data_IF_406659137189
#
_entry.id   IF_406659137189
#
_cell.length_a   1.000
_cell.length_b   1.000
_cell.length_c   1.000
_cell.angle_alpha   90.00
_cell.angle_beta   90.00
_cell.angle_gamma   90.00
#
_symmetry.space_group_name_H-M   'P 1'
#
loop_
_entity.id
_entity.type
_entity.pdbx_description
1 polymer ?
#
# COMPACT_ATOMS: atom_id res chain seq x y z
N UNK A 1 35.92 -5.84 41.89
CA UNK A 1 36.95 -4.76 41.24
C UNK A 1 36.85 -4.13 39.89
N UNK A 2 36.54 -3.06 40.77
CA UNK A 2 36.23 -1.44 39.58
C UNK A 2 37.37 -0.98 38.92
N UNK A 3 36.89 -0.97 37.60
CA UNK A 3 38.27 -0.77 36.36
C UNK A 3 37.70 0.76 36.03
N UNK A 4 38.86 1.69 36.60
CA UNK A 4 39.18 3.25 36.38
C UNK A 4 39.38 3.13 35.03
N UNK A 5 38.26 4.08 33.98
CA UNK A 5 38.96 4.81 32.58
C UNK A 5 39.56 5.77 33.08
N UNK A 6 40.73 5.83 32.67
CA UNK A 6 41.43 7.60 31.92
C UNK A 6 41.04 7.88 30.85
N UNK A 7 40.85 9.24 31.16
CA UNK A 7 40.29 10.62 29.60
C UNK A 7 41.89 10.33 28.86
N UNK A 8 41.50 10.36 27.44
CA UNK A 8 42.14 10.79 26.60
C UNK A 8 42.68 12.42 26.80
N UNK A 9 43.94 12.33 26.21
CA UNK A 9 44.48 14.00 26.07
C UNK A 9 44.74 14.17 24.85
N UNK A 10 43.71 14.71 24.23
CA UNK A 10 44.20 15.23 22.79
C UNK A 10 45.15 16.19 22.54
N UNK A 11 46.13 16.37 21.56
CA UNK A 11 46.62 17.22 21.02
C UNK A 11 46.50 18.68 20.60
N UNK A 12 47.37 19.86 21.02
CA UNK A 12 47.30 21.02 20.72
C UNK A 12 47.46 20.91 18.85
N UNK A 13 47.98 20.15 18.34
CA UNK A 13 48.12 20.49 16.85
C UNK A 13 46.91 20.07 16.24
N UNK A 14 45.71 19.81 16.80
CA UNK A 14 43.91 19.00 16.35
C UNK A 14 43.65 20.48 16.55
N UNK A 15 43.48 21.42 17.86
CA UNK A 15 42.88 22.71 17.76
C UNK A 15 43.02 23.61 16.94
N UNK A 16 44.26 23.77 16.84
CA UNK A 16 45.07 25.00 15.54
C UNK A 16 44.38 24.46 14.32
N UNK A 17 44.11 23.26 13.82
CA UNK A 17 43.39 22.40 12.69
C UNK A 17 42.13 23.09 12.02
N UNK A 18 41.30 22.99 13.51
CA UNK A 18 39.94 23.25 13.00
C UNK A 18 39.85 24.94 13.24
N UNK A 19 40.80 25.82 14.08
CA UNK A 19 40.63 27.00 14.39
C UNK A 19 40.54 27.99 13.13
N UNK A 20 41.82 26.72 12.19
CA UNK A 20 42.01 27.63 10.71
C UNK A 20 40.89 26.98 9.69
N UNK A 21 39.91 26.09 9.72
CA UNK A 21 38.93 25.76 9.02
C UNK A 21 38.00 27.21 9.17
N UNK A 22 37.94 27.63 10.44
CA UNK A 22 36.62 28.22 10.81
C UNK A 22 36.92 30.00 9.72
N UNK A 23 38.47 30.34 10.20
CA UNK A 23 38.73 31.45 9.80
C UNK A 23 38.37 31.57 8.27
N UNK A 24 39.01 30.22 7.33
CA UNK A 24 38.74 30.32 5.81
C UNK A 24 37.24 30.54 4.96
N UNK A 25 36.05 29.97 6.16
CA UNK A 25 34.62 30.10 5.60
C UNK A 25 34.04 31.35 6.00
N UNK A 26 34.80 32.31 6.95
CA UNK A 26 34.55 33.37 7.14
C UNK A 26 35.31 34.67 6.45
N UNK A 27 36.32 34.27 5.52
CA UNK A 27 36.79 35.24 4.36
C UNK A 27 35.80 34.61 3.20
N UNK A 28 35.19 33.77 2.96
CA UNK A 28 34.54 33.16 1.92
C UNK A 28 33.35 34.21 1.74
N UNK A 29 32.66 34.31 2.83
CA UNK A 29 31.52 35.25 3.04
C UNK A 29 31.54 36.30 2.49
N UNK A 30 32.83 36.97 2.76
CA UNK A 30 33.19 38.36 2.89
C UNK A 30 33.45 38.76 1.18
N UNK A 31 33.50 37.86 0.00
CA UNK A 31 34.08 37.74 -0.97
C UNK A 31 32.92 37.57 -2.26
N UNK A 32 31.45 37.31 -1.41
CA UNK A 32 29.97 37.62 -2.12
C UNK A 32 29.11 38.43 -2.39
N UNK A 33 29.56 39.69 -1.79
CA UNK A 33 29.15 40.91 -2.14
C UNK A 33 27.55 40.80 -1.85
N UNK A 34 27.01 40.35 -0.99
CA UNK A 34 25.33 40.42 -0.93
C UNK A 34 24.98 41.49 -0.12
N UNK A 35 24.77 43.00 -0.71
CA UNK A 35 23.97 43.83 -0.31
C UNK A 35 22.71 43.45 0.52
N UNK A 36 22.39 43.41 1.85
CA UNK A 36 21.30 43.39 2.66
C UNK A 36 20.73 44.66 2.12
N UNK A 37 19.42 44.88 1.30
CA UNK A 37 18.33 45.92 1.20
C UNK A 37 17.67 46.15 2.37
N UNK A 38 17.35 47.32 2.99
CA UNK A 38 17.02 47.33 4.37
C UNK A 38 15.11 47.55 4.55
N UNK A 39 14.87 47.13 5.28
CA UNK A 39 13.22 47.73 6.48
C UNK A 39 12.60 47.41 5.88
N UNK A 40 11.66 45.87 6.43
CA UNK A 40 10.29 46.20 6.07
C UNK A 40 9.36 47.27 7.01
N UNK A 41 8.64 47.52 5.85
CA UNK A 41 7.54 48.75 6.53
C UNK A 41 5.92 47.95 7.89
N UNK A 42 5.78 48.78 8.57
CA UNK A 42 4.79 48.41 9.46
C UNK A 42 4.11 48.51 8.47
N UNK A 43 2.87 47.54 7.81
CA UNK A 43 1.31 47.45 7.65
C UNK A 43 1.19 46.45 6.84
N UNK A 44 0.99 44.88 7.67
CA UNK A 44 0.94 44.08 7.02
C UNK A 44 -0.21 43.18 8.13
N UNK A 45 -0.74 44.21 9.38
CA UNK A 45 -1.34 43.99 10.84
C UNK A 45 -3.03 43.64 10.05
N UNK A 46 -3.22 43.90 8.84
CA UNK A 46 -5.08 43.97 8.85
C UNK A 46 -5.47 42.66 7.83
N UNK A 47 -4.53 41.70 7.65
CA UNK A 47 -5.16 40.18 7.20
C UNK A 47 -5.00 39.25 7.90
N UNK A 48 -5.31 39.41 8.98
CA UNK A 48 -4.92 38.23 10.38
C UNK A 48 -6.12 38.08 10.85
N UNK A 49 -7.38 38.18 10.43
CA UNK A 49 -8.43 38.41 11.01
C UNK A 49 -9.89 38.08 10.26
N UNK A 50 -9.74 35.98 9.65
CA UNK A 50 -10.41 35.26 9.38
C UNK A 50 -10.28 34.18 10.31
N UNK A 51 -11.81 33.95 11.01
CA UNK A 51 -11.44 32.51 11.90
C UNK A 51 -12.52 31.63 11.10
N UNK A 52 -11.12 31.20 9.95
CA UNK A 52 -11.83 30.29 9.64
C UNK A 52 -10.37 28.96 9.29
N UNK A 53 -9.51 28.55 10.02
CA UNK A 53 -8.84 28.00 10.72
C UNK A 53 -8.79 27.42 11.74
N UNK A 54 -9.74 26.98 12.85
CA UNK A 54 -9.26 26.84 14.04
C UNK A 54 -10.23 25.14 14.47
N UNK A 55 -9.96 23.89 13.42
CA UNK A 55 -10.30 22.52 13.65
C UNK A 55 -9.67 21.76 12.71
N UNK A 56 -8.62 21.91 12.37
CA UNK A 56 -7.69 20.95 11.77
C UNK A 56 -6.84 20.45 12.92
N UNK A 57 -6.94 19.45 13.67
CA UNK A 57 -6.47 18.71 14.61
C UNK A 57 -5.15 18.37 13.60
N UNK A 58 -4.23 18.33 14.11
CA UNK A 58 -3.04 17.44 13.65
C UNK A 58 -3.27 16.23 14.01
N UNK A 59 -3.83 15.33 13.46
CA UNK A 59 -4.27 13.99 14.16
C UNK A 59 -2.93 13.31 14.41
N UNK A 60 -2.23 12.91 15.54
CA UNK A 60 -1.48 12.02 15.37
C UNK A 60 -0.79 11.20 14.82
N UNK A 61 0.03 10.79 14.52
CA UNK A 61 0.76 9.52 13.24
C UNK A 61 -0.41 8.32 14.14
N UNK A 62 -0.45 8.19 15.15
CA UNK A 62 -1.35 7.62 15.37
C UNK A 62 -2.77 8.29 16.61
N UNK A 63 -3.70 8.87 16.03
CA UNK A 63 -5.09 9.03 17.16
C UNK A 63 -5.46 7.97 16.55
N UNK A 64 -5.53 6.52 16.91
CA UNK A 64 -6.81 5.44 16.68
C UNK A 64 -8.06 5.69 18.00
N UNK A 65 -7.94 6.65 18.39
CA UNK A 65 -8.86 7.07 19.04
C UNK A 65 -10.40 6.98 19.25
N UNK A 66 -10.99 6.07 18.83
CA UNK A 66 -12.28 5.37 19.15
C UNK A 66 -13.25 6.50 18.72
N UNK A 67 -13.28 6.54 17.32
CA UNK A 67 -14.47 6.51 16.68
C UNK A 67 -14.76 5.38 15.69
N UNK A 68 -15.38 4.40 15.79
CA UNK A 68 -15.74 3.41 14.66
C UNK A 68 -15.66 3.94 13.30
N UNK A 69 -15.08 3.40 12.37
CA UNK A 69 -15.26 4.10 11.07
C UNK A 69 -16.54 3.80 10.79
N UNK A 70 -17.47 4.66 10.23
CA UNK A 70 -18.64 4.44 9.43
C UNK A 70 -18.61 4.63 8.37
N UNK A 71 -18.85 3.37 7.49
CA UNK A 71 -18.92 3.59 5.58
C UNK A 71 -20.10 4.06 5.19
N UNK A 72 -19.59 4.52 4.54
CA UNK A 72 -20.39 5.57 3.60
C UNK A 72 -20.86 5.04 2.18
N UNK A 73 -21.30 4.15 1.67
CA UNK A 73 -22.13 4.01 0.29
C UNK A 73 -22.19 4.95 -0.66
N UNK A 74 -21.91 4.38 -1.75
CA UNK A 74 -21.89 5.26 -3.02
C UNK A 74 -23.53 6.31 -3.12
N UNK A 75 -23.30 7.25 -3.24
CA UNK A 75 -25.02 8.25 -3.62
C UNK A 75 -24.82 7.51 -5.31
N UNK A 76 -26.41 7.44 -5.14
CA UNK A 76 -26.89 6.44 -6.05
C UNK A 76 -27.38 7.89 -6.87
N UNK A 77 -27.28 7.43 -8.48
CA UNK A 77 -27.47 8.60 -9.30
C UNK A 77 -28.72 8.04 -9.96
N UNK A 78 -30.04 8.27 -10.17
CA UNK A 78 -31.36 8.67 -10.81
C UNK A 78 -30.96 7.91 -13.25
N UNK A 79 -30.46 8.97 -13.14
CA UNK A 79 -29.96 9.59 -14.55
C UNK A 79 -28.53 8.31 -14.61
N UNK A 80 -28.86 7.07 -16.01
CA UNK A 80 -27.82 6.40 -16.20
C UNK A 80 -26.73 7.63 -16.75
N UNK A 81 -26.15 8.80 -16.42
CA UNK A 81 -25.34 9.49 -17.22
C UNK A 81 -24.00 8.50 -17.51
N UNK A 82 -24.76 7.71 -18.87
CA UNK A 82 -23.97 6.23 -19.75
C UNK A 82 -22.50 7.34 -20.08
N UNK A 83 -21.86 6.51 -19.59
CA UNK A 83 -20.45 6.47 -20.01
C UNK A 83 -19.83 5.95 -21.52
N UNK A 84 -19.41 6.76 -22.17
CA UNK A 84 -19.39 6.01 -23.70
C UNK A 84 -18.63 4.88 -23.52
N UNK A 85 -17.89 4.37 -22.26
CA UNK A 85 -17.46 3.45 -22.31
C UNK A 85 -18.09 1.95 -21.61
N UNK A 86 -19.36 2.40 -21.51
CA UNK A 86 -20.50 0.88 -20.98
C UNK A 86 -19.93 -0.03 -21.55
N UNK A 87 -19.05 -0.28 -22.89
CA UNK A 87 -18.96 -1.73 -23.70
C UNK A 87 -17.81 -2.35 -22.76
N UNK A 88 -17.35 -1.38 -22.09
CA UNK A 88 -16.29 -2.09 -20.95
C UNK A 88 -15.87 -1.97 -19.93
N UNK A 89 -16.81 -0.94 -19.26
CA UNK A 89 -16.24 -0.68 -17.79
C UNK A 89 -17.94 -0.50 -17.20
N UNK A 90 -18.45 -0.71 -16.30
CA UNK A 90 -19.35 -1.00 -15.05
C UNK A 90 -19.53 0.41 -14.25
N UNK A 91 -20.61 -0.07 -13.33
CA UNK A 91 -20.84 1.05 -12.77
C UNK A 91 -22.52 1.96 -12.94
N UNK A 92 -22.78 0.95 -13.11
CA UNK A 92 -24.79 1.33 -13.07
C UNK A 92 -25.21 2.08 -12.16
N UNK A 93 -25.56 3.33 -12.72
CA UNK A 93 -26.43 4.27 -11.27
C UNK A 93 -25.39 4.41 -9.51
N UNK A 94 -23.67 4.56 -10.73
CA UNK A 94 -22.47 4.85 -10.18
C UNK A 94 -22.55 6.73 -10.15
N UNK A 95 -21.73 7.11 -9.64
CA UNK A 95 -21.25 8.63 -9.86
C UNK A 95 -19.73 8.38 -10.56
N UNK A 96 -19.54 9.22 -11.84
CA UNK A 96 -18.63 9.01 -12.66
C UNK A 96 -16.93 9.08 -11.36
N UNK A 97 -16.87 9.53 -10.74
CA UNK A 97 -15.39 9.64 -9.82
C UNK A 97 -14.91 8.32 -9.50
N UNK A 98 -16.21 7.34 -9.22
CA UNK A 98 -16.05 5.82 -9.09
C UNK A 98 -14.96 5.44 -9.78
N UNK A 99 -14.66 5.98 -11.13
CA UNK A 99 -13.98 5.07 -11.95
C UNK A 99 -14.52 4.11 -12.79
N UNK A 100 -15.50 2.98 -12.17
CA UNK A 100 -16.04 1.97 -12.42
C UNK A 100 -15.22 0.76 -12.38
N UNK A 101 -15.41 -0.56 -12.85
CA UNK A 101 -15.01 -1.75 -13.14
C UNK A 101 -14.95 -2.66 -14.43
N UNK A 102 -14.13 -3.37 -14.68
CA UNK A 102 -14.24 -4.51 -15.81
C UNK A 102 -16.06 -4.69 -15.38
N UNK A 103 -17.02 -4.66 -16.69
CA UNK A 103 -17.79 -5.19 -16.51
C UNK A 103 -17.83 -6.15 -18.45
N UNK A 104 -17.90 -7.44 -17.75
CA UNK A 104 -18.37 -8.55 -18.41
C UNK A 104 -16.98 -9.64 -19.05
N UNK A 105 -15.65 -9.03 -18.15
CA UNK A 105 -14.92 -9.62 -18.35
C UNK A 105 -13.53 -9.77 -16.97
N UNK A 106 -12.86 -10.60 -16.74
CA UNK A 106 -11.99 -10.66 -15.58
C UNK A 106 -11.02 -9.27 -16.37
N UNK A 107 -10.41 -8.39 -15.68
CA UNK A 107 -9.10 -7.30 -15.84
C UNK A 107 -8.20 -8.80 -15.87
N UNK A 108 -7.54 -9.43 -16.61
CA UNK A 108 -6.23 -9.94 -16.68
C UNK A 108 -5.02 -8.70 -16.68
N UNK A 109 -5.02 -7.77 -16.38
CA UNK A 109 -3.64 -6.69 -16.21
C UNK A 109 -3.33 -6.91 -14.33
N UNK A 110 -4.75 -6.70 -14.03
CA UNK A 110 -5.09 -7.02 -12.42
C UNK A 110 -4.84 -7.87 -11.70
N UNK A 111 -4.78 -9.31 -12.71
CA UNK A 111 -4.50 -10.66 -12.06
C UNK A 111 -3.09 -11.31 -11.92
N UNK A 112 -2.59 -11.40 -10.26
CA UNK A 112 -1.42 -12.23 -10.65
C UNK A 112 -1.35 -13.25 -9.30
N UNK A 113 -1.90 -14.91 -9.89
CA UNK A 113 -1.49 -15.72 -8.81
C UNK A 113 -0.39 -16.05 -8.37
N UNK A 114 0.70 -15.64 -8.76
CA UNK A 114 2.25 -15.48 -8.70
C UNK A 114 2.27 -14.36 -7.59
N UNK A 115 2.06 -13.19 -7.92
CA UNK A 115 2.29 -12.35 -6.76
C UNK A 115 1.25 -12.60 -5.68
N UNK A 116 0.77 -12.98 -5.28
CA UNK A 116 -0.40 -13.25 -4.80
C UNK A 116 0.30 -14.05 -3.87
N UNK A 117 0.72 -15.77 -4.44
CA UNK A 117 1.26 -16.82 -3.98
C UNK A 117 2.98 -16.35 -3.14
N UNK A 118 3.57 -15.21 -4.05
CA UNK A 118 5.04 -14.70 -3.05
C UNK A 118 4.14 -13.60 -2.24
N UNK A 119 3.43 -13.56 -1.59
CA UNK A 119 2.67 -12.40 -1.01
C UNK A 119 2.14 -13.69 0.17
N UNK A 120 1.89 -14.77 0.47
CA UNK A 120 1.33 -15.59 1.20
C UNK A 120 2.10 -16.40 1.92
N UNK A 121 3.33 -16.33 0.76
CA UNK A 121 4.44 -17.78 1.34
C UNK A 121 5.44 -17.14 1.63
N UNK A 122 6.25 -15.98 1.33
CA UNK A 122 7.41 -15.13 1.35
C UNK A 122 7.17 -13.96 2.32
N UNK A 123 6.07 -13.10 1.84
CA UNK A 123 6.07 -12.13 2.84
C UNK A 123 4.97 -12.51 3.84
N UNK A 124 4.54 -13.24 3.98
CA UNK A 124 4.00 -13.85 5.37
C UNK A 124 2.36 -13.30 5.32
N UNK A 125 1.56 -12.91 4.38
CA UNK A 125 0.08 -12.12 4.53
C UNK A 125 -0.85 -13.71 5.00
N UNK A 126 -1.04 -12.94 5.93
CA UNK A 126 -2.29 -13.17 6.84
C UNK A 126 -3.95 -12.64 7.03
N UNK A 127 -3.56 -11.52 6.90
CA UNK A 127 -4.80 -10.51 6.83
C UNK A 127 -4.17 -9.17 6.06
N UNK A 128 -5.45 -9.05 5.01
CA UNK A 128 -5.47 -8.13 3.80
C UNK A 128 -6.89 -7.82 4.14
N UNK A 129 -6.49 -6.47 3.19
CA UNK A 129 -7.42 -5.09 3.23
C UNK A 129 -7.63 -5.24 1.50
N UNK A 130 -8.43 -5.56 0.87
CA UNK A 130 -8.25 -4.88 -0.71
C UNK A 130 -9.35 -3.63 -0.82
N UNK A 131 -8.84 -2.57 -1.10
CA UNK A 131 -8.88 -1.46 -1.66
C UNK A 131 -9.21 -1.02 -2.87
N UNK A 132 -10.66 -0.92 -3.18
CA UNK A 132 -10.97 -0.82 -4.73
C UNK A 132 -11.06 -2.13 -5.24
N UNK A 133 -11.55 -3.27 -4.52
CA UNK A 133 -11.73 -4.61 -5.13
C UNK A 133 -12.61 -5.14 -6.42
N UNK A 134 -13.39 -3.72 -6.91
CA UNK A 134 -13.98 -4.37 -7.86
C UNK A 134 -15.22 -5.53 -7.11
N UNK A 135 -15.62 -6.46 -8.27
CA UNK A 135 -16.19 -7.61 -8.13
C UNK A 135 -15.51 -8.92 -7.35
N UNK A 136 -14.29 -8.49 -6.71
CA UNK A 136 -13.43 -9.02 -5.19
C UNK A 136 -12.76 -10.57 -6.39
N UNK A 137 -12.09 -10.10 -7.62
CA UNK A 137 -11.49 -11.22 -7.63
C UNK A 137 -9.88 -11.44 -7.21
N UNK A 138 -9.08 -10.64 -6.80
CA UNK A 138 -7.93 -10.82 -6.26
C UNK A 138 -8.33 -11.21 -4.59
N UNK A 139 -9.33 -10.11 -3.63
CA UNK A 139 -10.29 -10.32 -2.31
C UNK A 139 -10.31 -11.86 -2.55
N UNK A 140 -10.98 -13.10 -3.59
CA UNK A 140 -11.33 -14.23 -3.50
C UNK A 140 -10.33 -15.57 -3.33
N UNK A 141 -9.63 -15.11 -4.12
CA UNK A 141 -7.92 -15.64 -4.11
C UNK A 141 -7.35 -15.83 -2.61
N UNK A 142 -7.03 -14.66 -1.78
CA UNK A 142 -6.79 -14.75 -0.60
C UNK A 142 -7.57 -15.03 0.30
N UNK A 143 -9.32 -14.97 0.47
CA UNK A 143 -10.13 -15.60 1.07
C UNK A 143 -10.02 -17.12 0.89
N UNK A 144 -10.04 -17.44 -0.15
CA UNK A 144 -10.09 -18.98 -0.27
C UNK A 144 -8.42 -19.86 0.01
N UNK A 145 -7.41 -19.27 -0.01
CA UNK A 145 -6.24 -19.47 0.56
C UNK A 145 -6.30 -19.19 1.63
N UNK A 146 -7.66 -18.87 2.93
CA UNK A 146 -7.14 -18.68 4.32
C UNK A 146 -6.79 -17.54 4.70
N UNK A 147 -6.27 -16.36 3.98
CA UNK A 147 -6.45 -15.25 4.28
C UNK A 147 -7.49 -14.25 5.01
N UNK A 148 -7.60 -13.63 6.20
CA UNK A 148 -8.31 -13.04 7.15
C UNK A 148 -8.61 -11.77 5.71
N UNK A 149 -9.13 -11.68 4.53
CA UNK A 149 -9.59 -10.87 3.48
C UNK A 149 -10.37 -10.26 3.34
N UNK A 150 -10.54 -8.30 3.75
CA UNK A 150 -11.52 -7.77 3.39
C UNK A 150 -11.59 -6.75 2.15
N UNK A 151 -12.93 -7.03 1.93
CA UNK A 151 -12.73 -5.93 0.31
C UNK A 151 -13.59 -4.38 0.74
N UNK A 152 -13.29 -3.26 0.43
CA UNK A 152 -13.67 -1.96 0.15
C UNK A 152 -13.87 -1.73 -1.01
N UNK A 153 -14.76 -1.13 -1.78
CA UNK A 153 -15.57 -1.35 -2.59
C UNK A 153 -16.23 0.45 -3.13
N UNK A 154 -16.37 1.19 -3.54
CA UNK A 154 -16.67 2.32 -3.84
C UNK A 154 -17.90 2.30 -4.45
N UNK A 155 -17.69 1.73 -5.69
CA UNK A 155 -18.81 1.16 -6.67
C UNK A 155 -19.87 0.08 -6.63
N UNK A 156 -21.22 0.55 -6.35
CA UNK A 156 -22.34 -0.19 -5.83
C UNK A 156 -22.81 -1.23 -6.34
N UNK A 157 -22.21 -1.22 -8.15
CA UNK A 157 -22.90 -1.97 -9.08
C UNK A 157 -21.73 -2.87 -8.92
N UNK A 158 -20.53 -2.90 -9.18
CA UNK A 158 -19.46 -3.55 -8.36
C UNK A 158 -19.68 -4.99 -7.18
N UNK A 159 -20.20 -3.74 -5.93
CA UNK A 159 -20.52 -4.39 -4.79
C UNK A 159 -21.80 -5.48 -5.37
N UNK A 160 -22.97 -5.24 -5.73
CA UNK A 160 -23.89 -5.97 -6.41
C UNK A 160 -23.33 -7.10 -7.43
N UNK A 161 -22.70 -6.66 -8.06
CA UNK A 161 -21.86 -7.71 -8.97
C UNK A 161 -20.78 -8.97 -8.50
N UNK A 162 -20.51 -8.51 -7.05
CA UNK A 162 -19.09 -9.20 -5.91
C UNK A 162 -19.29 -11.06 -6.36
N UNK A 163 -18.36 -11.45 -6.30
CA UNK A 163 -17.93 -12.64 -6.66
C UNK A 163 -17.67 -12.91 -4.87
N UNK A 164 -17.79 -12.68 -3.70
CA UNK A 164 -17.13 -12.46 -2.68
C UNK A 164 -18.66 -12.54 -1.43
N UNK A 165 -18.27 -13.47 -0.55
CA UNK A 165 -19.70 -12.84 0.77
C UNK A 165 -20.16 -11.92 1.05
N UNK A 166 -20.81 -11.09 1.34
CA UNK A 166 -21.25 -9.73 2.10
C UNK A 166 -20.57 -9.69 3.55
N UNK A 167 -20.45 -10.77 4.29
CA UNK A 167 -19.52 -10.92 5.26
C UNK A 167 -18.40 -10.14 5.59
N UNK A 168 -17.66 -9.98 4.31
CA UNK A 168 -15.89 -9.56 4.28
C UNK A 168 -16.28 -8.41 2.97
N UNK A 169 -16.98 -7.79 3.16
CA UNK A 169 -17.47 -6.77 1.92
C UNK A 169 -17.78 -5.42 2.89
N UNK A 170 -17.31 -3.85 2.12
CA UNK A 170 -17.66 -2.89 2.76
C UNK A 170 -18.09 -2.14 1.77
N UNK A 171 -19.02 -1.15 1.26
CA UNK A 171 -19.47 -0.44 0.43
C UNK A 171 -19.07 1.41 0.83
N UNK A 172 -17.51 1.48 0.59
CA UNK A 172 -17.67 3.07 0.94
C UNK A 172 -16.43 3.74 -0.03
N UNK A 173 -17.38 4.95 -0.48
CA UNK A 173 -16.88 6.19 -1.18
C UNK A 173 -15.94 7.37 -0.48
N UNK A 174 -15.08 6.80 -0.94
CA UNK A 174 -13.51 7.97 -0.18
C UNK A 174 -14.04 9.27 -0.78
N UNK A 175 -14.54 9.58 -1.68
CA UNK A 175 -15.03 11.14 -1.89
C UNK A 175 -15.96 11.50 -0.58
N UNK A 176 -16.99 10.42 0.18
CA UNK A 176 -17.38 10.97 0.89
C UNK A 176 -17.15 11.21 2.31
N UNK A 177 -15.71 10.46 2.17
CA UNK A 177 -15.46 10.81 3.75
C UNK A 177 -14.65 9.29 4.07
N UNK A 178 -13.11 9.84 5.17
CA UNK A 178 -12.65 8.58 5.73
C UNK A 178 -13.23 7.52 6.16
N UNK A 179 -12.37 6.15 6.05
CA UNK A 179 -12.97 4.84 6.56
C UNK A 179 -11.78 3.69 6.70
N UNK A 180 -11.99 3.25 7.18
CA UNK A 180 -10.76 1.92 7.69
C UNK A 180 -11.39 0.42 8.67
N UNK A 181 -10.51 -0.25 8.37
CA UNK A 181 -10.99 -1.95 9.26
C UNK A 181 -11.08 -1.41 10.83
N UNK A 182 -11.41 -1.94 11.72
CA UNK A 182 -11.53 -2.39 12.97
C UNK A 182 -10.15 -2.71 13.45
N UNK A 183 -9.70 -3.30 12.75
CA UNK A 183 -8.32 -4.31 12.94
C UNK A 183 -6.95 -3.57 12.19
N UNK A 184 -5.72 -3.94 12.56
CA UNK A 184 -4.86 -3.63 12.04
C UNK A 184 -4.78 -4.83 11.00
N UNK A 185 -4.44 -4.62 9.33
CA UNK A 185 -3.42 -5.97 8.78
C UNK A 185 -2.67 -5.82 8.16
N UNK A 186 -2.15 -7.55 8.11
CA UNK A 186 -0.92 -7.66 7.51
C UNK A 186 -0.52 -6.84 5.77
N UNK A 187 -1.41 -6.52 4.92
CA UNK A 187 -1.46 -6.02 3.95
C UNK A 187 -2.46 -4.66 3.61
N UNK A 188 -1.79 -3.98 2.84
CA UNK A 188 -3.40 -3.16 1.66
C UNK A 188 -2.76 -4.00 0.44
N UNK A 189 -3.86 -4.55 -0.36
CA UNK A 189 -3.92 -4.70 -2.05
C UNK A 189 -4.73 -3.26 -2.67
N UNK A 190 -3.85 -2.51 -3.21
CA UNK A 190 -4.70 -1.31 -4.06
C UNK A 190 -3.97 -1.30 -5.36
N UNK A 191 -4.88 -1.99 -6.37
CA UNK A 191 -4.51 -2.29 -7.85
C UNK A 191 -5.55 -1.49 -8.36
N UNK A 192 -5.44 -0.85 -9.35
CA UNK A 192 -6.03 0.58 -10.10
C UNK A 192 -6.78 1.15 -9.38
N UNK A 193 -6.46 1.88 -8.52
CA UNK A 193 -7.19 3.18 -7.52
C UNK A 193 -7.03 4.47 -7.53
N UNK A 194 -5.60 4.26 -7.22
CA UNK A 194 -4.63 6.25 -7.00
C UNK A 194 -5.00 6.68 -7.99
N UNK A 195 -5.30 6.18 -9.25
CA UNK A 195 -5.17 7.23 -9.95
C UNK A 195 -6.77 7.52 -10.31
N UNK A 196 -7.78 7.38 -9.94
CA UNK A 196 -9.16 7.20 -9.48
C UNK A 196 -9.61 8.62 -8.39
N UNK A 197 -8.81 8.34 -7.62
CA UNK A 197 -8.86 8.98 -6.32
C UNK A 197 -8.36 10.43 -6.42
N UNK A 198 -9.27 11.47 -6.95
CA UNK A 198 -8.13 12.97 -6.51
C UNK A 198 -7.58 13.40 -5.57
N UNK A 199 -6.61 13.80 -5.48
CA UNK A 199 -5.63 14.53 -4.07
C UNK A 199 -5.81 14.86 -3.08
N UNK A 200 -7.58 15.96 -2.99
CA UNK A 200 -8.98 16.19 -2.03
C UNK A 200 -9.42 15.12 -1.65
N UNK A 201 -9.15 14.52 -1.49
CA UNK A 201 -9.84 13.15 -1.24
C UNK A 201 -8.86 11.95 -0.39
N UNK A 202 -7.68 12.50 -0.63
CA UNK A 202 -6.04 11.13 -0.22
C UNK A 202 -6.61 11.15 1.37
N UNK A 203 -6.58 12.55 1.90
CA UNK A 203 -7.11 12.32 3.43
C UNK A 203 -8.00 10.75 4.15
N UNK A 204 -9.20 10.88 2.97
CA UNK A 204 -10.22 10.07 3.36
C UNK A 204 -9.64 8.28 2.81
N UNK A 205 -8.79 8.33 2.50
CA UNK A 205 -8.19 6.95 1.88
C UNK A 205 -7.12 6.48 2.73
N UNK A 206 -6.36 7.49 2.62
CA UNK A 206 -5.05 7.16 3.81
C UNK A 206 -5.32 6.24 5.18
N UNK A 207 -6.68 6.90 6.05
CA UNK A 207 -6.66 5.93 7.18
C UNK A 207 -6.85 4.86 7.16
N UNK A 208 -7.27 3.73 5.55
CA UNK A 208 -7.50 2.84 5.52
C UNK A 208 -6.20 2.00 5.50
N UNK A 209 -5.23 2.85 4.40
CA UNK A 209 -3.86 2.07 4.00
C UNK A 209 -2.78 2.25 5.87
N UNK A 210 -3.28 2.88 6.75
CA UNK A 210 -3.00 3.60 7.93
C UNK A 210 -2.69 2.50 8.72
N UNK A 211 -3.84 1.53 8.24
CA UNK A 211 -4.30 -0.05 9.34
C UNK A 211 -3.29 -1.09 9.00
N UNK A 212 -2.38 -0.94 7.71
CA UNK A 212 -1.43 -1.82 6.96
C UNK A 212 -0.20 -1.73 7.59
N UNK A 213 0.53 -3.08 7.80
CA UNK A 213 1.84 -3.29 8.08
C UNK A 213 2.30 -3.08 6.23
N UNK A 214 1.92 -3.50 5.81
CA UNK A 214 2.61 -3.60 3.93
C UNK A 214 1.52 -2.89 3.23
N UNK A 215 1.49 -2.01 2.69
CA UNK A 215 1.10 -1.27 0.99
C UNK A 215 1.36 -2.00 -0.48
N UNK A 216 1.08 -2.41 -1.01
CA UNK A 216 0.95 -3.25 -2.43
C UNK A 216 -0.16 -2.04 -3.04
N UNK A 217 0.33 -1.07 -3.91
CA UNK A 217 -0.45 -0.14 -4.36
C UNK A 217 0.15 0.23 -5.89
N UNK A 218 -0.97 -0.11 -6.68
CA UNK A 218 -0.29 0.68 -8.21
C UNK A 218 -0.40 1.63 -8.12
N UNK A 219 -0.46 2.48 -9.99
CA UNK A 219 -0.26 3.43 -9.73
C UNK A 219 -0.59 4.18 -11.61
N UNK A 220 -1.29 4.57 -12.22
CA UNK A 220 -1.32 4.99 -13.77
C UNK A 220 -0.12 6.13 -14.22
N UNK A 221 0.94 6.29 -15.18
CA UNK A 221 1.38 6.94 -15.70
C UNK A 221 0.58 7.51 -17.09
N UNK A 222 0.00 7.06 -17.28
CA UNK A 222 -1.15 7.43 -18.60
C UNK A 222 -2.54 8.18 -17.81
N UNK A 223 -3.59 8.74 -19.21
CA UNK A 223 -4.74 9.02 -18.98
C UNK A 223 -5.23 7.67 -19.14
N UNK A 224 -6.47 8.08 -18.76
CA UNK A 224 -8.07 6.30 -18.77
C UNK A 224 -8.84 7.41 -18.18
N UNK A 225 -9.52 6.04 -18.49
CA UNK A 225 -11.44 6.58 -18.03
C UNK A 225 -11.22 6.95 -16.41
N UNK A 226 -11.83 8.00 -16.34
CA UNK A 226 -11.72 8.56 -15.05
C UNK A 226 -10.24 8.72 -14.10
N UNK A 227 -9.46 8.48 -14.86
CA UNK A 227 -7.72 9.03 -14.40
C UNK A 227 -7.90 10.70 -14.03
N UNK A 228 -8.04 10.87 -12.44
CA UNK A 228 -7.63 12.45 -12.43
C UNK A 228 -6.35 12.93 -11.26
N UNK A 229 -5.87 11.61 -11.19
CA UNK A 229 -4.17 11.55 -10.16
C UNK A 229 -3.16 10.90 -10.83
N UNK A 230 -2.87 10.77 -11.93
CA UNK A 230 -1.71 10.23 -12.91
C UNK A 230 -0.35 11.01 -12.64
N UNK A 231 0.20 10.65 -12.29
CA UNK A 231 1.66 10.60 -11.92
C UNK A 231 2.67 9.83 -11.94
N UNK A 232 4.31 9.71 -11.90
CA UNK A 232 5.46 9.24 -11.96
C UNK A 232 5.40 8.74 -10.78
N UNK A 233 6.42 7.12 -10.93
CA UNK A 233 6.68 6.58 -10.08
C UNK A 233 7.27 7.51 -8.49
N UNK A 234 7.96 8.19 -8.91
CA UNK A 234 8.82 9.31 -7.49
C UNK A 234 7.90 9.97 -7.12
N UNK A 235 7.06 10.96 -7.74
CA UNK A 235 5.49 11.29 -7.12
C UNK A 235 4.95 10.43 -6.18
N UNK A 236 4.56 9.37 -6.45
CA UNK A 236 3.82 8.66 -5.59
C UNK A 236 4.78 8.57 -4.60
N UNK A 237 5.69 7.48 -4.73
CA UNK A 237 6.91 7.67 -3.46
C UNK A 237 7.17 8.47 -2.48
N UNK A 238 7.12 9.92 -3.05
CA UNK A 238 7.24 10.81 -2.25
C UNK A 238 6.43 11.31 -1.32
N UNK A 239 4.49 10.81 -2.22
CA UNK A 239 3.42 10.97 -1.73
C UNK A 239 3.40 10.31 -0.60
N UNK A 240 3.65 9.11 -0.69
CA UNK A 240 3.39 8.07 0.47
C UNK A 240 4.35 8.08 1.67
N UNK A 241 5.47 8.47 1.27
CA UNK A 241 6.61 9.27 2.09
C UNK A 241 6.08 10.40 2.64
N UNK A 242 5.54 11.12 2.55
CA UNK A 242 4.76 12.48 3.09
C UNK A 242 3.50 12.18 4.33
N UNK A 243 3.19 10.74 4.19
CA UNK A 243 2.07 10.03 5.19
C UNK A 243 2.58 9.54 6.27
N UNK A 244 4.12 9.53 6.18
CA UNK A 244 4.97 8.04 6.80
C UNK A 244 5.16 7.08 6.74
N UNK A 245 4.96 6.38 5.25
CA UNK A 245 5.38 4.65 5.00
C UNK A 245 6.86 4.95 4.39
N UNK A 246 7.07 4.09 4.38
CA UNK A 246 8.67 3.60 3.93
C UNK A 246 8.83 3.51 2.60
N UNK A 247 9.15 3.45 1.59
CA UNK A 247 8.96 2.84 0.50
C UNK A 247 10.11 1.55 0.15
N UNK A 248 10.11 0.28 -0.24
CA UNK A 248 10.19 -0.56 -0.21
C UNK A 248 10.91 -1.26 -1.46
N UNK A 249 11.92 -0.78 -1.97
CA UNK A 249 12.43 -0.84 -3.25
C UNK A 249 12.75 -2.55 -3.01
N UNK A 250 12.99 -3.56 -2.67
CA UNK A 250 13.15 -4.35 -2.08
C UNK A 250 11.89 -5.66 -2.80
N UNK A 251 10.99 -5.32 -2.09
CA UNK A 251 9.92 -5.81 -2.32
C UNK A 251 9.17 -5.97 -3.14
N UNK A 252 8.89 -4.02 -3.86
CA UNK A 252 8.73 -3.82 -5.20
C UNK A 252 8.93 -4.83 -6.03
N UNK A 253 10.37 -4.90 -6.05
CA UNK A 253 11.19 -6.58 -7.15
C UNK A 253 10.39 -6.81 -6.81
N UNK A 254 10.68 -7.91 -5.96
CA UNK A 254 9.83 -9.27 -5.84
C UNK A 254 8.72 -9.65 -6.45
N UNK A 255 7.69 -8.56 -5.91
CA UNK A 255 6.34 -8.56 -6.54
C UNK A 255 6.01 -8.09 -8.18
N UNK A 256 7.10 -7.22 -9.02
CA UNK A 256 7.01 -7.08 -9.87
C UNK A 256 7.23 -8.28 -11.02
N UNK A 257 8.47 -8.87 -10.17
CA UNK A 257 9.20 -10.00 -10.84
C UNK A 257 8.54 -10.86 -10.81
N UNK A 258 7.39 -11.31 -9.51
CA UNK A 258 6.85 -12.69 -9.72
C UNK A 258 5.51 -12.22 -10.52
N UNK A 259 5.41 -11.36 -10.82
CA UNK A 259 3.77 -11.01 -11.50
C UNK A 259 4.48 -10.93 -13.35
N UNK A 260 5.56 -10.16 -13.50
CA UNK A 260 6.19 -10.74 -14.82
C UNK A 260 6.33 -12.02 -15.33
N UNK A 261 6.20 -12.71 -14.33
CA UNK A 261 6.96 -14.37 -14.71
C UNK A 261 5.41 -14.90 -14.79
N UNK A 262 4.74 -14.65 -14.73
CA UNK A 262 3.12 -15.13 -15.42
C UNK A 262 2.48 -14.98 -16.56
N UNK A 263 3.41 -13.55 -17.15
CA UNK A 263 2.79 -13.57 -18.66
C UNK A 263 2.84 -14.68 -19.81
N UNK A 264 3.32 -15.59 -19.58
CA UNK A 264 2.96 -16.78 -20.20
C UNK A 264 2.50 -17.61 -19.83
N UNK A 265 2.13 -17.75 -18.62
CA UNK A 265 0.75 -18.47 -18.16
C UNK A 265 -0.55 -18.35 -18.74
N UNK A 266 -1.23 -19.43 -19.12
CA UNK A 266 -2.73 -19.47 -19.40
C UNK A 266 -3.78 -19.52 -18.40
N UNK A 267 -4.64 -18.53 -18.41
CA UNK A 267 -6.05 -18.91 -17.45
C UNK A 267 -7.47 -19.24 -18.43
N UNK A 268 -8.15 -19.84 -17.24
CA UNK A 268 -9.03 -21.21 -18.39
C UNK A 268 -10.06 -20.28 -19.56
N UNK A 269 -9.92 -19.17 -19.38
CA UNK A 269 -10.50 -18.10 -20.27
C UNK A 269 -9.55 -18.15 -21.76
N UNK A 270 -8.50 -18.68 -21.39
CA UNK A 270 -7.42 -18.55 -22.72
C UNK A 270 -6.76 -17.26 -22.76
N UNK A 271 -6.57 -16.68 -22.35
CA UNK A 271 -6.10 -14.71 -21.63
C UNK A 271 -4.81 -15.83 -20.92
N UNK A 272 -3.60 -14.57 -20.93
CA UNK A 272 -2.58 -15.20 -20.10
C UNK A 272 -2.73 -14.39 -18.96
N UNK A 273 -2.34 -14.53 -17.98
CA UNK A 273 -1.92 -13.73 -16.08
C UNK A 273 -1.02 -12.68 -16.88
N UNK A 274 -1.54 -11.43 -17.91
CA UNK A 274 -0.78 -10.79 -18.07
C UNK A 274 0.29 -9.53 -16.90
N UNK A 275 -1.01 -9.29 -15.93
CA UNK A 275 -0.74 -8.64 -14.52
C UNK A 275 0.03 -7.84 -14.71
N UNK A 276 0.09 -6.97 -16.32
CA UNK A 276 0.48 -5.54 -16.21
C UNK A 276 0.40 -4.25 -15.86
N UNK A 277 -0.62 -3.98 -14.85
CA UNK A 277 -0.80 -3.25 -13.94
C UNK A 277 -0.10 -3.20 -12.81
N UNK A 278 0.03 -4.94 -12.16
CA UNK A 278 1.44 -4.88 -11.05
C UNK A 278 2.73 -4.93 -11.55
N UNK A 279 3.04 -5.54 -12.93
CA UNK A 279 4.80 -5.63 -12.95
C UNK A 279 5.15 -4.11 -13.97
N UNK A 280 4.53 -3.35 -13.97
CA UNK A 280 4.86 -1.86 -14.51
C UNK A 280 4.51 -0.82 -13.44
N UNK A 281 3.42 -1.08 -12.68
CA UNK A 281 3.12 0.24 -11.87
C UNK A 281 3.35 0.09 -9.95
N UNK A 282 3.45 -1.38 -9.66
CA UNK A 282 3.34 -2.15 -8.45
C UNK A 282 4.60 -1.23 -7.56
N UNK A 283 4.11 -0.52 -6.81
CA UNK A 283 5.10 -0.05 -5.37
C UNK A 283 4.74 -0.67 -3.81
N UNK A 284 5.65 -0.96 -3.26
CA UNK A 284 5.77 -1.86 -2.30
C UNK A 284 6.07 -0.63 -0.62
N UNK A 285 5.60 -0.13 0.30
CA UNK A 285 5.84 0.74 1.26
C UNK A 285 5.58 -0.25 2.50
N UNK A 286 5.98 0.08 3.17
CA UNK A 286 6.08 0.13 4.66
C UNK A 286 5.48 0.65 5.83
N UNK A 287 4.65 0.40 6.46
CA UNK A 287 4.29 1.40 7.86
C UNK A 287 4.96 0.91 8.96
N UNK A 288 5.83 1.53 9.34
CA UNK A 288 6.41 0.99 10.59
C UNK A 288 5.96 0.77 12.02
N UNK A 289 5.12 1.50 11.97
CA UNK A 289 4.12 2.04 13.25
C UNK A 289 3.05 0.46 13.04
N UNK A 290 2.70 -0.27 12.32
CA UNK A 290 1.75 -0.86 12.50
C UNK A 290 2.85 -2.46 12.31
N UNK A 291 3.82 -2.47 11.46
CA UNK A 291 4.30 -3.50 11.29
C UNK A 291 5.11 -3.63 12.32
N UNK A 292 5.58 -3.20 13.47
CA UNK A 292 6.37 -3.05 14.88
C UNK A 292 5.26 -3.71 15.67
N UNK A 293 4.21 -4.23 15.13
CA UNK A 293 2.60 -4.96 16.31
C UNK A 293 3.28 -6.41 16.30
N UNK A 294 2.93 -6.64 17.60
CA UNK A 294 3.60 -8.16 18.00
C UNK A 294 2.56 -9.19 17.22
N UNK A 295 1.07 -8.54 16.56
CA UNK A 295 -0.03 -9.56 15.63
C UNK A 295 0.71 -9.59 14.22
N UNK A 296 1.52 -8.73 13.73
CA UNK A 296 2.62 -8.94 12.35
C UNK A 296 4.03 -9.08 12.59
N UNK A 297 4.47 -9.22 13.84
CA UNK A 297 6.24 -9.92 13.90
C UNK A 297 6.40 -11.44 13.09
N UNK A 298 5.57 -11.91 12.74
CA UNK A 298 5.20 -12.96 11.13
C UNK A 298 5.58 -12.90 9.90
N UNK A 299 5.50 -11.38 9.85
CA UNK A 299 6.05 -10.85 8.22
C UNK A 299 7.60 -11.15 8.03
N UNK A 300 7.69 -11.05 6.84
CA UNK A 300 9.00 -11.63 6.12
C UNK A 300 9.11 -12.63 6.30
N UNK A 301 8.44 -13.94 6.61
CA UNK A 301 8.29 -15.51 6.15
C UNK A 301 9.16 -16.28 5.57
N UNK A 302 10.27 -15.64 4.88
CA UNK A 302 11.47 -16.50 4.71
C UNK A 302 12.48 -17.36 5.64
N UNK A 303 12.66 -18.16 4.68
CA UNK A 303 13.19 -19.30 5.31
C UNK A 303 14.26 -19.02 6.05
N UNK A 304 15.19 -19.15 7.17
CA UNK A 304 16.60 -18.07 7.23
C UNK A 304 17.85 -19.20 7.79
N UNK A 305 17.37 -20.43 8.49
CA UNK A 305 18.58 -21.51 8.09
C UNK A 305 18.86 -21.94 6.56
N UNK A 306 20.54 -22.26 6.97
CA UNK A 306 20.92 -22.41 6.03
C UNK A 306 21.37 -24.26 5.98
N UNK A 307 22.10 -24.71 4.96
CA UNK A 307 22.53 -25.62 4.97
C UNK A 307 24.45 -25.31 4.41
N UNK A 308 24.15 -24.43 3.98
CA UNK A 308 25.86 -24.41 3.31
C UNK A 308 25.55 -22.37 2.99
N UNK A 309 26.61 -21.72 2.58
CA UNK A 309 26.51 -20.28 2.30
C UNK A 309 25.42 -19.65 1.35
N UNK A 310 24.65 -20.28 0.76
CA UNK A 310 23.93 -20.05 -0.54
C UNK A 310 22.68 -19.60 0.00
N UNK A 311 21.70 -18.59 -0.81
CA UNK A 311 21.02 -18.45 -0.35
C UNK A 311 19.94 -19.35 -0.89
N UNK A 312 19.84 -20.43 -2.08
CA UNK A 312 19.18 -21.18 -2.25
C UNK A 312 19.07 -22.38 -1.33
N UNK A 313 19.96 -22.55 0.03
CA UNK A 313 20.14 -23.50 1.10
C UNK A 313 18.95 -23.37 1.92
N UNK A 314 18.44 -22.20 1.99
CA UNK A 314 17.18 -21.75 2.94
C UNK A 314 16.28 -22.77 2.84
N UNK A 315 16.16 -23.17 4.60
CA UNK A 315 15.67 -24.45 5.00
C UNK A 315 14.60 -24.19 6.20
N UNK A 316 14.04 -24.58 6.76
CA UNK A 316 13.26 -24.58 8.37
C UNK A 316 13.88 -25.01 9.07
N UNK A 317 14.67 -24.32 10.48
CA UNK A 317 15.27 -24.43 11.23
C UNK A 317 14.61 -26.10 12.02
N UNK A 318 15.97 -26.47 12.46
CA UNK A 318 15.88 -27.90 13.22
C UNK A 318 16.23 -28.04 14.57
N UNK A 319 15.43 -28.55 15.69
CA UNK A 319 15.56 -28.15 16.87
C UNK A 319 16.95 -29.46 17.22
N UNK A 320 16.64 -30.68 16.47
CA UNK A 320 17.99 -31.51 16.43
C UNK A 320 18.64 -31.19 16.14
N UNK A 321 19.51 -29.71 15.37
CA UNK A 321 20.41 -28.55 15.04
C UNK A 321 20.88 -27.93 16.41
N UNK A 322 20.56 -27.59 17.09
CA UNK A 322 20.48 -26.50 18.11
C UNK A 322 20.13 -25.18 17.64
N UNK A 323 19.37 -25.52 16.58
CA UNK A 323 18.50 -24.32 15.98
C UNK A 323 17.34 -23.13 16.21
N UNK A 324 17.17 -22.13 16.73
CA UNK A 324 15.76 -21.64 17.56
C UNK A 324 14.65 -21.95 15.75
N UNK A 325 13.70 -22.76 16.18
CA UNK A 325 12.42 -23.01 15.32
C UNK A 325 11.32 -22.18 15.40
N UNK A 326 11.04 -21.58 14.23
CA UNK A 326 10.01 -20.82 13.99
C UNK A 326 8.99 -21.03 15.09
N UNK A 327 7.51 -20.37 15.76
CA UNK A 327 6.51 -20.65 15.87
C UNK A 327 5.63 -21.00 14.80
N UNK A 328 4.81 -22.52 15.08
CA UNK A 328 3.50 -22.48 14.40
C UNK A 328 2.79 -20.74 13.80
N UNK A 329 2.79 -20.02 14.74
CA UNK A 329 2.04 -19.01 14.49
C UNK A 329 2.95 -17.64 13.57
N UNK A 330 4.43 -18.25 13.27
CA UNK A 330 5.37 -17.11 12.34
C UNK A 330 5.19 -17.66 10.85
N UNK A 331 4.58 -19.13 10.91
CA UNK A 331 4.89 -19.94 9.45
C UNK A 331 3.61 -19.69 8.51
N UNK A 332 4.36 -19.11 7.62
CA UNK A 332 3.36 -18.95 6.45
C UNK A 332 1.75 -19.44 6.09
N UNK A 333 0.82 -19.02 5.15
CA UNK A 333 -0.38 -19.65 5.30
C UNK A 333 0.20 -21.24 3.78
N UNK A 334 -0.49 -22.10 4.20
CA UNK A 334 0.06 -23.04 2.56
C UNK A 334 -0.69 -22.89 2.02
N UNK A 335 0.11 -22.94 0.71
CA UNK A 335 -0.63 -22.31 -0.86
C UNK A 335 -0.78 -23.94 -1.34
N UNK A 336 -1.91 -24.44 -1.84
CA UNK A 336 -2.70 -25.26 -2.43
C UNK A 336 -2.94 -25.26 -3.55
N UNK A 337 -2.39 -26.05 -4.71
CA UNK A 337 -2.93 -25.67 -6.32
C UNK A 337 -3.92 -26.46 -6.44
N UNK A 338 -5.06 -27.04 -5.27
CA UNK A 338 -6.12 -26.93 -5.61
C UNK A 338 -7.15 -25.83 -5.16
N UNK A 339 -6.97 -25.27 -4.71
CA UNK A 339 -7.75 -24.13 -4.07
C UNK A 339 -7.53 -22.92 -5.31
N UNK A 340 -5.84 -23.17 -5.77
CA UNK A 340 -6.14 -22.11 -7.33
C UNK A 340 -6.82 -22.67 -8.43
N UNK A 341 -7.24 -23.71 -8.56
CA UNK A 341 -7.75 -24.51 -9.06
C UNK A 341 -9.83 -24.32 -9.50
N UNK A 342 -9.76 -24.54 -7.71
CA UNK A 342 -10.89 -24.14 -7.46
C UNK A 342 -11.35 -22.67 -7.89
N UNK A 343 -10.56 -21.69 -7.35
CA UNK A 343 -10.84 -20.10 -7.18
C UNK A 343 -10.81 -20.06 -8.74
N UNK A 344 -10.31 -20.40 -10.14
CA UNK A 344 -10.25 -20.36 -11.13
C UNK A 344 -11.59 -20.36 -12.23
N UNK A 345 -12.08 -21.56 -11.35
CA UNK A 345 -13.42 -22.09 -11.63
C UNK A 345 -14.56 -21.22 -11.10
N UNK A 346 -14.37 -20.72 -9.99
CA UNK A 346 -14.84 -19.55 -9.40
C UNK A 346 -15.35 -18.11 -9.89
N UNK A 347 -14.25 -17.97 -10.30
CA UNK A 347 -13.99 -16.37 -10.94
C UNK A 347 -14.31 -16.73 -12.02
N UNK A 348 -13.62 -17.73 -13.19
CA UNK A 348 -13.66 -17.97 -14.48
C UNK A 348 -15.26 -18.16 -15.30
N UNK A 349 -15.96 -19.36 -14.21
CA UNK A 349 -17.38 -19.88 -14.17
C UNK A 349 -18.09 -18.82 -13.36
N UNK A 350 -18.27 -17.57 -13.19
CA UNK A 350 -19.11 -17.15 -12.50
C UNK A 350 -19.63 -17.39 -11.60
N UNK A 351 -19.25 -18.52 -10.32
CA UNK A 351 -20.00 -19.34 -9.56
C UNK A 351 -19.96 -18.06 -8.17
N UNK A 352 -21.11 -18.15 -6.81
CA UNK A 352 -20.45 -17.67 -5.79
C UNK A 352 -19.81 -18.62 -5.27
N UNK A 353 -19.17 -17.61 -3.86
CA UNK A 353 -18.73 -18.75 -2.88
C UNK A 353 -19.94 -19.04 -2.00
N UNK A 354 -20.11 -20.35 -1.45
CA UNK A 354 -20.81 -21.06 -0.64
C UNK A 354 -20.33 -19.89 0.33
N UNK A 355 -21.99 -19.45 1.29
CA UNK A 355 -21.77 -18.51 2.34
C UNK A 355 -21.40 -18.89 3.64
#
# INVERSE_FOLDING_TARGET
>A
MESKQRPVQMSRSMVLIWAASVAVFHQIFQLIGMKFAPSMNENTAQYLNLPMIATQQRHPILDLKHSKAVALPSIRIEQDVRSPSEKYYGGKGDKQHLGGFASGSVDMDGVSPAAWTLMLKEHGIKSLLDIGCGRGVSTSWFYMHGVDAQCVEGSHDAWEQSLIPNTIRTEHDFSRGPWWPSKTVDAVWCVEVLEHVGRNFHENLMPAMRHAAFLYVTHSTWGGWHHVEVHEEEWWITRFQSFGFVYSNYLTKQVRSAASASKTIRAPNNSTYNAQHIWLHMLVFINPTVASLPQHAHLLSELSCTKGSKKEDRRPCKTESKESTLPPAFQPLEWIPEVDAAWEKHVFGSTTIPQ
#
